data_IF_090985822579
#
_entry.id   IF_090985822579
#
_cell.length_a   1.000
_cell.length_b   1.000
_cell.length_c   1.000
_cell.angle_alpha   90.00
_cell.angle_beta   90.00
_cell.angle_gamma   90.00
#
_symmetry.space_group_name_H-M   'P 1'
#
loop_
_entity.id
_entity.type
_entity.pdbx_description
1 polymer ?
#
# COMPACT_ATOMS: atom_id res chain seq x y z
N UNK A 1 13.31 2.65 6.81
CA UNK A 1 12.77 2.11 5.33
C UNK A 1 11.94 1.48 6.09
N UNK A 2 10.53 1.81 6.48
CA UNK A 2 9.38 1.45 6.63
C UNK A 2 8.44 3.07 6.29
N UNK A 3 8.76 3.89 6.80
CA UNK A 3 8.09 5.21 6.48
C UNK A 3 7.64 5.60 5.07
N UNK A 4 6.19 6.16 5.01
CA UNK A 4 5.93 6.49 3.53
C UNK A 4 6.82 7.81 3.05
N UNK A 5 7.13 7.49 2.07
CA UNK A 5 8.54 8.46 1.37
C UNK A 5 7.78 9.13 -0.41
N UNK A 6 8.37 9.58 -1.05
CA UNK A 6 7.96 10.18 -2.75
C UNK A 6 9.11 9.40 -3.56
N UNK A 7 8.45 8.54 -4.32
CA UNK A 7 9.22 7.88 -5.60
C UNK A 7 9.00 9.39 -6.79
N UNK A 8 8.15 10.23 -6.49
CA UNK A 8 7.70 11.18 -7.88
C UNK A 8 7.13 12.28 -6.90
N UNK A 9 7.42 13.39 -6.12
CA UNK A 9 7.07 14.35 -5.55
C UNK A 9 5.71 14.86 -5.76
N UNK A 10 4.84 14.34 -4.77
CA UNK A 10 3.64 15.17 -5.42
C UNK A 10 2.78 14.03 -5.87
N UNK A 11 3.17 12.98 -6.75
CA UNK A 11 2.42 12.61 -7.35
C UNK A 11 2.34 10.76 -7.22
N UNK A 12 3.61 9.97 -6.69
CA UNK A 12 3.72 8.85 -6.38
C UNK A 12 4.65 8.52 -5.37
N UNK A 13 4.42 7.92 -4.07
CA UNK A 13 5.18 7.79 -2.77
C UNK A 13 4.51 6.06 -3.03
N UNK A 14 5.76 5.41 -2.10
CA UNK A 14 5.89 4.36 -1.51
C UNK A 14 5.71 4.02 0.08
N UNK A 15 5.66 2.88 0.30
CA UNK A 15 5.82 2.53 1.86
C UNK A 15 5.45 0.75 2.29
N UNK A 16 5.82 0.70 3.34
CA UNK A 16 5.58 -0.42 4.24
C UNK A 16 3.73 -0.67 4.53
N UNK A 17 3.70 -1.65 5.05
CA UNK A 17 2.17 -1.31 5.68
C UNK A 17 2.55 -1.10 7.42
N UNK A 18 1.35 -0.14 7.38
CA UNK A 18 1.07 0.43 8.61
C UNK A 18 1.24 -1.11 9.81
N UNK A 19 2.45 -0.29 10.48
CA UNK A 19 2.24 -1.61 12.22
C UNK A 19 3.72 -2.31 11.24
N UNK A 20 4.52 -1.95 10.75
CA UNK A 20 5.37 -3.15 9.81
C UNK A 20 6.55 -2.90 11.07
N UNK A 21 6.54 -2.31 11.94
CA UNK A 21 8.23 -1.77 12.89
C UNK A 21 7.70 -3.06 14.02
N UNK A 22 6.52 -3.41 14.03
CA UNK A 22 6.08 -4.55 14.99
C UNK A 22 7.01 -5.49 14.59
N UNK A 23 6.38 -5.85 13.54
CA UNK A 23 7.46 -7.65 12.67
C UNK A 23 6.30 -7.52 11.49
N UNK A 24 6.34 -8.50 10.61
CA UNK A 24 6.75 -8.67 9.44
C UNK A 24 5.32 -9.16 9.40
N UNK A 25 5.17 -10.13 10.77
CA UNK A 25 3.59 -11.39 10.93
C UNK A 25 3.04 -10.56 12.29
N UNK A 26 2.87 -9.75 12.78
CA UNK A 26 2.96 -9.15 13.94
C UNK A 26 1.63 -7.91 13.85
N UNK A 27 0.22 -8.36 14.42
CA UNK A 27 -0.72 -7.37 14.27
C UNK A 27 -0.43 -5.93 14.61
N UNK A 28 -1.12 -5.17 13.86
CA UNK A 28 -1.08 -4.17 13.52
C UNK A 28 -2.22 -3.04 14.49
N UNK A 29 -1.86 -2.17 15.84
CA UNK A 29 -3.30 -1.99 16.27
C UNK A 29 -3.66 -0.62 15.18
N UNK A 30 -4.69 -0.37 16.33
CA UNK A 30 -5.51 0.38 15.23
C UNK A 30 -4.94 1.85 15.19
N UNK A 31 -4.02 2.37 16.37
CA UNK A 31 -3.40 3.60 16.50
C UNK A 31 -2.00 3.67 15.61
N UNK A 32 -1.54 2.38 15.19
CA UNK A 32 -0.22 2.19 14.32
C UNK A 32 -1.04 2.94 12.86
N UNK A 33 -2.14 2.38 12.83
CA UNK A 33 -2.42 2.67 11.15
C UNK A 33 -2.90 4.24 11.15
N UNK A 34 -3.63 4.75 12.64
CA UNK A 34 -3.80 5.72 12.43
C UNK A 34 -2.60 6.96 12.66
N UNK A 35 -1.51 6.56 13.07
CA UNK A 35 -0.07 7.23 13.15
C UNK A 35 -0.01 7.74 11.31
N UNK A 36 0.58 6.27 10.79
CA UNK A 36 0.69 5.95 9.33
C UNK A 36 -0.46 6.50 8.88
N UNK A 37 -1.47 6.90 8.87
CA UNK A 37 -2.45 7.76 7.87
C UNK A 37 -2.31 9.18 8.46
N UNK A 38 -1.54 9.69 9.54
CA UNK A 38 -1.70 10.95 9.88
C UNK A 38 -0.20 11.29 8.96
N UNK A 39 0.38 10.71 8.71
CA UNK A 39 1.66 10.93 7.81
C UNK A 39 1.22 11.01 6.64
N UNK A 40 0.76 10.43 6.29
CA UNK A 40 -0.19 10.34 4.41
C UNK A 40 -0.81 11.42 4.12
N UNK A 41 -1.39 11.60 5.56
CA UNK A 41 -2.40 13.13 5.61
C UNK A 41 -1.78 14.38 5.35
N UNK A 42 -0.33 14.29 6.20
CA UNK A 42 0.34 15.63 6.20
C UNK A 42 1.43 15.78 4.95
N UNK A 43 1.63 14.55 4.32
CA UNK A 43 2.50 14.58 2.40
C UNK A 43 1.10 14.37 1.58
N UNK A 44 0.04 15.09 2.23
CA UNK A 44 -0.91 15.33 0.78
C UNK A 44 -1.85 13.96 0.09
N UNK A 45 -1.21 13.02 0.48
CA UNK A 45 -1.99 11.63 -0.37
C UNK A 45 -2.99 11.67 -0.34
N UNK A 46 -3.85 11.31 -1.26
CA UNK A 46 -5.36 11.64 -1.42
C UNK A 46 -5.68 10.09 -1.59
N UNK A 47 -4.62 9.03 -2.32
CA UNK A 47 -5.12 7.74 -2.48
C UNK A 47 -3.97 6.52 -2.20
N UNK A 48 -4.58 5.39 -1.74
CA UNK A 48 -3.74 4.17 -1.46
C UNK A 48 -3.83 3.00 -2.18
N UNK A 49 -3.24 2.48 -3.09
CA UNK A 49 -2.44 1.04 -3.73
C UNK A 49 -2.14 -0.09 -2.60
N UNK A 50 -3.25 -0.72 -2.20
CA UNK A 50 -2.79 -2.16 -1.30
C UNK A 50 -2.41 -2.38 -2.02
N UNK A 51 -1.15 -3.69 -1.88
CA UNK A 51 -1.06 -5.03 -2.60
C UNK A 51 -0.51 -6.30 -1.51
N UNK A 52 -1.26 -6.25 -0.30
CA UNK A 52 -1.35 -7.03 1.05
C UNK A 52 -1.93 -8.28 0.10
N UNK A 53 -1.55 -9.45 0.80
CA UNK A 53 -2.67 -10.96 0.43
C UNK A 53 -3.43 -11.27 2.17
N UNK A 54 -3.89 -12.08 1.85
CA UNK A 54 -5.37 -12.04 2.80
C UNK A 54 -4.23 -12.20 4.73
N UNK A 55 -2.96 -13.24 4.17
CA UNK A 55 -2.38 -13.35 5.58
C UNK A 55 -1.81 -11.79 5.88
N UNK A 56 -1.59 -11.04 5.43
CA UNK A 56 -1.04 -9.62 5.71
C UNK A 56 -2.65 -8.97 6.55
N UNK A 57 -3.56 -8.83 5.86
CA UNK A 57 -4.67 -8.52 5.94
C UNK A 57 -5.60 -8.90 7.40
N UNK A 58 -5.60 -10.06 7.62
CA UNK A 58 -5.78 -10.76 8.75
C UNK A 58 -4.87 -10.12 10.36
N UNK A 59 -4.24 -9.27 9.88
CA UNK A 59 -3.29 -8.43 10.75
C UNK A 59 -3.93 -7.32 11.45
N UNK A 60 -4.75 -7.02 11.06
CA UNK A 60 -5.77 -5.68 11.44
C UNK A 60 -7.23 -6.10 11.53
N UNK A 61 -7.18 -7.57 12.27
CA UNK A 61 -8.52 -7.92 13.10
C UNK A 61 -9.09 -6.61 13.59
N UNK A 62 -8.84 -5.75 14.16
CA UNK A 62 -9.03 -5.18 15.21
C UNK A 62 -9.72 -3.63 14.12
N UNK A 63 -9.36 -3.22 12.91
CA UNK A 63 -10.02 -2.59 12.51
C UNK A 63 -11.92 -2.72 11.74
N UNK A 64 -12.68 -1.98 11.96
CA UNK A 64 -13.97 -2.63 11.31
C UNK A 64 -13.66 -2.44 9.58
N UNK A 65 -14.76 -3.60 9.20
CA UNK A 65 -14.58 -4.03 7.55
C UNK A 65 -13.24 -4.38 7.16
N UNK A 66 -12.19 -4.22 8.09
CA UNK A 66 -10.55 -4.75 7.64
C UNK A 66 -9.95 -2.96 7.29
N UNK A 67 -8.32 -3.76 6.84
CA UNK A 67 -7.96 -2.50 6.47
C UNK A 67 -8.22 -1.34 5.68
N UNK A 68 -8.31 -2.20 4.32
CA UNK A 68 -8.48 -1.62 3.19
C UNK A 68 -9.83 -0.50 3.04
N UNK A 69 -10.61 -0.83 3.51
CA UNK A 69 -11.88 -0.27 4.01
C UNK A 69 -11.83 0.74 5.31
N UNK A 70 -11.62 0.43 6.01
CA UNK A 70 -10.47 1.64 7.38
C UNK A 70 -9.90 2.86 6.26
N UNK A 71 -9.17 2.32 5.36
CA UNK A 71 -8.46 3.91 4.69
C UNK A 71 -9.81 4.53 4.04
N UNK A 72 -10.64 4.18 3.15
CA UNK A 72 -11.93 4.74 2.61
C UNK A 72 -12.44 5.47 3.92
N UNK A 73 -13.36 4.79 4.95
CA UNK A 73 -13.85 5.26 6.46
C UNK A 73 -12.50 6.72 6.03
N UNK A 74 -11.60 6.22 6.23
CA UNK A 74 -10.82 7.73 6.58
C UNK A 74 -10.70 8.71 5.58
N UNK A 75 -11.14 8.68 4.84
CA UNK A 75 -11.45 9.76 3.58
C UNK A 75 -10.06 9.60 2.36
N UNK A 76 -9.26 8.72 2.25
CA UNK A 76 -8.49 8.62 1.42
C UNK A 76 -9.45 7.18 0.16
N UNK A 77 -9.04 7.69 -1.27
CA UNK A 77 -9.71 6.80 -2.58
C UNK A 77 -8.67 5.68 -2.26
N UNK A 78 -9.17 4.23 -1.92
CA UNK A 78 -8.31 3.15 -1.87
C UNK A 78 -8.90 1.57 -3.18
N UNK A 79 -7.86 1.46 -3.65
CA UNK A 79 -7.28 0.06 -4.42
C UNK A 79 -6.71 -0.90 -3.50
N UNK A 80 -7.41 -2.32 -3.69
CA UNK A 80 -7.04 -3.25 -3.64
C UNK A 80 -6.20 -4.57 -4.65
N UNK A 81 -5.27 -4.77 -4.77
CA UNK A 81 -4.80 -5.31 -5.44
C UNK A 81 -4.05 -6.67 -4.59
N UNK A 82 -4.93 -7.66 -5.13
CA UNK A 82 -4.54 -9.03 -4.26
C UNK A 82 -2.43 -9.07 -4.52
N UNK A 83 -1.01 -9.36 -3.99
CA UNK A 83 -0.20 -9.71 -4.37
C UNK A 83 0.30 -10.73 -3.48
N UNK A 84 0.23 -11.96 -3.70
CA UNK A 84 0.95 -13.13 -2.60
C UNK A 84 2.50 -12.79 -2.55
N UNK A 85 2.56 -12.96 -1.05
CA UNK A 85 3.97 -12.63 -0.18
C UNK A 85 4.86 -13.48 -1.16
N UNK A 86 6.05 -12.78 -1.41
CA UNK A 86 7.21 -13.76 -2.38
C UNK A 86 7.85 -14.57 -1.26
N UNK A 87 7.92 -14.45 0.00
CA UNK A 87 8.18 -15.56 0.83
C UNK A 87 7.15 -16.89 1.15
N UNK A 88 6.14 -17.12 0.45
CA UNK A 88 5.37 -17.91 0.75
C UNK A 88 5.02 -18.27 -0.90
N UNK A 89 6.00 -17.89 -1.77
CA UNK A 89 6.12 -18.09 -3.30
C UNK A 89 4.80 -17.76 -4.11
N UNK A 90 5.41 -16.57 -3.85
CA UNK A 90 4.22 -15.41 -4.51
C UNK A 90 4.93 -14.76 -5.72
N UNK A 91 4.21 -14.64 -6.91
CA UNK A 91 5.16 -14.15 -8.00
C UNK A 91 4.09 -12.47 -8.27
N UNK A 92 4.70 -11.71 -8.31
CA UNK A 92 4.54 -9.81 -9.16
C UNK A 92 4.22 -10.44 -10.68
N UNK A 93 2.86 -10.81 -11.19
CA UNK A 93 2.72 -11.20 -12.69
C UNK A 93 2.62 -9.95 -13.13
N UNK A 94 2.40 -9.88 -14.59
CA UNK A 94 2.43 -8.71 -15.44
C UNK A 94 0.82 -8.80 -15.04
N UNK A 95 0.07 -9.21 -15.16
CA UNK A 95 -1.67 -8.96 -14.86
C UNK A 95 -1.77 -7.81 -13.73
N UNK A 96 -1.41 -8.67 -11.95
CA UNK A 96 -0.85 -7.53 -11.00
C UNK A 96 -0.52 -6.62 -11.40
N UNK A 97 0.43 -5.90 -12.05
CA UNK A 97 0.85 -5.08 -12.75
C UNK A 97 0.02 -4.27 -13.47
N UNK A 98 -0.78 -4.67 -14.40
CA UNK A 98 -1.61 -3.95 -15.29
C UNK A 98 -2.61 -3.61 -14.51
N UNK A 99 -3.23 -4.34 -13.49
CA UNK A 99 -4.31 -3.95 -12.29
C UNK A 99 -3.91 -2.81 -11.64
N UNK A 100 -2.28 -2.92 -11.38
CA UNK A 100 -1.81 -1.72 -10.60
C UNK A 100 -2.06 -0.26 -11.41
N UNK A 101 -1.63 -0.18 -12.16
CA UNK A 101 -1.70 0.85 -13.40
C UNK A 101 -3.21 1.24 -13.77
N UNK A 102 -3.76 0.18 -14.07
CA UNK A 102 -5.40 0.78 -14.03
C UNK A 102 -5.70 1.63 -12.74
N UNK A 103 -5.62 1.30 -11.65
CA UNK A 103 -5.90 1.42 -10.33
C UNK A 103 -5.53 2.72 -10.16
N UNK A 104 -3.91 3.04 -10.86
CA UNK A 104 -3.60 4.22 -10.69
C UNK A 104 -4.13 5.03 -11.31
N UNK A 105 -4.17 4.85 -13.02
CA UNK A 105 -5.06 6.21 -13.63
C UNK A 105 -5.76 6.56 -12.98
N UNK A 106 -7.02 5.30 -12.49
CA UNK A 106 -7.96 6.32 -12.21
C UNK A 106 -8.22 6.88 -10.45
N UNK A 107 -7.42 6.59 -10.12
CA UNK A 107 -6.81 6.88 -8.56
C UNK A 107 -6.41 8.75 -8.25
N UNK A 108 -6.82 9.39 -8.09
CA UNK A 108 -6.30 10.81 -7.72
C UNK A 108 -5.04 11.15 -6.93
N UNK A 109 -4.11 12.26 -7.51
CA UNK A 109 -3.40 11.74 -6.83
C UNK A 109 -2.80 12.78 -6.01
N UNK A 110 -1.67 13.19 -5.12
CA UNK A 110 -0.55 11.98 -5.27
C UNK A 110 -1.46 10.57 -4.43
N UNK A 111 -0.86 9.48 -5.50
CA UNK A 111 -1.56 7.82 -4.68
C UNK A 111 0.37 7.21 -4.03
N UNK A 112 -0.05 6.85 -3.01
CA UNK A 112 0.83 6.01 -2.47
C UNK A 112 0.75 4.38 -2.75
N UNK A 113 1.89 3.49 -2.65
CA UNK A 113 2.08 1.92 -2.99
C UNK A 113 2.15 1.33 -1.78
N UNK A 114 2.05 0.52 -1.31
CA UNK A 114 2.43 -0.26 -0.21
C UNK A 114 2.61 -1.80 -0.08
N UNK A 115 3.13 -2.40 0.13
CA UNK A 115 3.05 -4.21 0.47
C UNK A 115 3.54 -4.40 2.21
N UNK A 116 3.74 -5.16 2.18
CA UNK A 116 4.23 -5.93 3.61
C UNK A 116 5.03 -4.88 4.26
N UNK A 117 6.80 -5.39 3.48
CA UNK A 117 7.67 -4.28 3.77
C UNK A 117 7.91 -3.16 2.77
N UNK A 118 6.99 -2.73 2.03
CA UNK A 118 7.48 -1.97 0.71
C UNK A 118 8.98 -2.21 -0.39
N UNK A 119 9.60 -2.93 -0.43
CA UNK A 119 10.58 -3.71 -1.34
C UNK A 119 10.10 -4.50 -2.22
N UNK A 120 9.87 -5.34 -2.45
CA UNK A 120 9.70 -6.60 -3.32
C UNK A 120 8.06 -5.98 -4.52
N UNK A 121 7.39 -6.61 -3.76
CA UNK A 121 6.03 -6.27 -4.10
C UNK A 121 5.55 -4.69 -4.69
N UNK A 122 5.78 -4.04 -3.74
CA UNK A 122 6.05 -2.00 -3.60
C UNK A 122 7.02 -1.67 -5.12
N UNK A 123 8.26 -2.62 -4.82
CA UNK A 123 9.16 -2.34 -5.87
C UNK A 123 9.09 -2.65 -7.26
N UNK A 124 8.55 -3.56 -7.46
CA UNK A 124 8.18 -4.06 -8.83
C UNK A 124 6.73 -3.20 -9.44
N UNK A 125 6.08 -2.73 -8.53
CA UNK A 125 5.23 -2.19 -9.03
C UNK A 125 5.31 -0.72 -9.15
N UNK A 126 6.20 -0.07 -8.53
CA UNK A 126 6.73 1.29 -8.57
C UNK A 126 7.78 1.29 -10.10
N UNK A 127 8.39 0.20 -9.94
CA UNK A 127 9.39 0.45 -11.33
C UNK A 127 8.24 0.48 -12.36
N UNK A 128 7.35 -0.60 -12.56
CA UNK A 128 6.55 -0.56 -13.39
C UNK A 128 5.60 0.96 -13.94
N UNK A 129 5.23 1.42 -12.41
CA UNK A 129 4.68 2.46 -12.78
C UNK A 129 5.70 3.86 -13.60
N UNK A 130 6.58 3.41 -13.06
CA UNK A 130 7.53 4.60 -13.35
C UNK A 130 7.82 4.23 -15.31
N UNK A 131 7.38 3.33 -15.48
CA UNK A 131 8.17 3.09 -17.29
C UNK A 131 6.89 2.99 -17.91
N UNK A 132 5.93 3.12 -16.90
CA UNK A 132 4.29 3.72 -17.70
C UNK A 132 4.25 5.27 -18.01
N UNK A 133 4.76 5.52 -16.99
CA UNK A 133 4.30 7.33 -16.55
C UNK A 133 5.57 8.00 -18.20
N UNK A 134 6.92 7.32 -17.89
CA UNK A 134 7.82 8.08 -18.49
C UNK A 134 9.50 8.15 -18.20
#
# INVERSE_FOLDING_TARGET
>A
MFEPQWVIPGVLARSARPGRALGPYEEAPKEEVDSWLAVLRGMGILSIICLLDDKHLCLYKDLPEGLVEYYRACGFHAAHIMVRDPVLGGIVTDDALQKVWMAYQELPKPVLIHCSAGRDRTGKAVDYLLKMIG
#
